data_IF_026863421660
#
_entry.id   IF_026863421660
#
_cell.length_a   1.000
_cell.length_b   1.000
_cell.length_c   1.000
_cell.angle_alpha   90.00
_cell.angle_beta   90.00
_cell.angle_gamma   90.00
#
_symmetry.space_group_name_H-M   'P 1'
#
loop_
_entity.id
_entity.type
_entity.pdbx_description
1 polymer ?
#
# COMPACT_ATOMS: atom_id res chain seq x y z
N UNK A 1 15.28 -22.40 -27.60
CA UNK A 1 15.58 -22.79 -26.18
C UNK A 1 14.22 -22.64 -25.37
N UNK A 2 14.05 -23.77 -24.66
CA UNK A 2 13.39 -24.45 -23.80
C UNK A 2 13.17 -23.24 -22.59
N UNK A 3 12.02 -22.92 -22.48
CA UNK A 3 11.59 -22.02 -21.25
C UNK A 3 11.16 -22.66 -20.18
N UNK A 4 12.02 -22.77 -18.96
CA UNK A 4 11.72 -22.72 -17.80
C UNK A 4 10.63 -22.51 -17.01
N UNK A 5 9.85 -23.15 -16.48
CA UNK A 5 8.89 -22.37 -15.47
C UNK A 5 9.22 -21.83 -14.24
N UNK A 6 8.42 -21.09 -14.13
CA UNK A 6 8.31 -19.41 -12.79
C UNK A 6 6.97 -19.68 -12.27
N UNK A 7 7.26 -19.81 -10.46
CA UNK A 7 6.53 -20.01 -9.99
C UNK A 7 6.18 -18.80 -8.76
N UNK A 8 4.78 -18.64 -8.51
CA UNK A 8 4.56 -17.49 -8.19
C UNK A 8 3.34 -18.11 -6.92
N UNK A 9 3.39 -16.75 -5.73
CA UNK A 9 1.83 -17.45 -4.77
C UNK A 9 0.67 -17.61 -5.48
N UNK A 10 -0.25 -18.14 -5.54
CA UNK A 10 -1.66 -18.25 -5.90
C UNK A 10 -2.17 -17.26 -5.37
N UNK A 11 -3.39 -16.67 -6.29
CA UNK A 11 -3.84 -15.21 -6.38
C UNK A 11 -5.15 -15.48 -4.99
N UNK A 12 -5.03 -14.57 -4.33
CA UNK A 12 -6.40 -14.75 -3.49
C UNK A 12 -7.55 -14.87 -3.88
N UNK A 13 -8.76 -15.46 -4.09
CA UNK A 13 -10.34 -15.63 -4.72
C UNK A 13 -11.01 -16.16 -3.84
N UNK A 14 -10.83 -15.59 -2.42
CA UNK A 14 -11.78 -15.41 -1.48
C UNK A 14 -10.98 -16.83 -0.44
N UNK A 15 -11.94 -17.08 0.97
CA UNK A 15 -11.52 -17.61 1.72
C UNK A 15 -11.36 -19.45 1.19
N UNK A 16 -12.24 -19.96 0.64
CA UNK A 16 -12.56 -21.15 -0.08
C UNK A 16 -11.42 -21.18 -1.26
N UNK A 17 -10.18 -20.56 -1.69
CA UNK A 17 -9.08 -20.92 -2.45
C UNK A 17 -7.74 -20.62 -1.54
N UNK A 18 -8.34 -20.62 0.12
CA UNK A 18 -6.98 -21.30 0.74
C UNK A 18 -7.36 -22.62 0.86
N UNK A 19 -5.84 -23.15 1.43
CA UNK A 19 -5.78 -24.88 2.01
C UNK A 19 -5.34 -24.52 3.28
N UNK A 20 -5.46 -26.06 3.80
CA UNK A 20 -4.87 -26.04 5.29
C UNK A 20 -3.55 -25.95 5.74
N UNK A 21 -2.75 -25.23 6.29
CA UNK A 21 -1.46 -24.71 6.21
C UNK A 21 -0.44 -25.81 6.76
N UNK A 22 0.54 -26.31 6.54
CA UNK A 22 1.32 -27.38 6.86
C UNK A 22 2.06 -27.56 8.71
N UNK A 23 1.86 -25.94 8.42
CA UNK A 23 2.18 -25.87 10.16
C UNK A 23 1.72 -25.30 11.47
N UNK A 24 0.73 -24.30 10.77
CA UNK A 24 -0.26 -23.97 11.71
C UNK A 24 -2.03 -24.94 11.62
N UNK A 25 -2.40 -25.70 10.72
CA UNK A 25 -3.07 -26.38 10.37
C UNK A 25 -4.63 -25.43 10.20
N UNK A 26 -4.39 -24.39 9.91
CA UNK A 26 -5.31 -23.74 9.75
C UNK A 26 -5.61 -23.26 8.19
N UNK A 27 -6.82 -22.90 7.74
CA UNK A 27 -6.78 -22.59 6.52
C UNK A 27 -6.56 -21.22 6.21
N UNK A 28 -5.18 -21.02 6.05
CA UNK A 28 -4.40 -20.03 5.95
C UNK A 28 -3.39 -20.02 4.56
N UNK A 29 -3.12 -21.49 3.94
CA UNK A 29 -2.17 -21.36 3.17
C UNK A 29 -2.41 -21.16 1.53
N UNK A 30 -1.23 -21.09 1.17
CA UNK A 30 -1.43 -20.85 -0.53
C UNK A 30 -0.36 -21.31 -1.03
N UNK A 31 -0.84 -22.34 -2.18
CA UNK A 31 -0.07 -22.78 -3.03
C UNK A 31 1.37 -21.91 -3.56
N UNK A 32 2.50 -22.29 -3.96
CA UNK A 32 3.38 -21.83 -5.63
C UNK A 32 2.49 -22.34 -6.47
N UNK A 33 2.15 -21.55 -7.98
CA UNK A 33 1.46 -22.12 -9.12
C UNK A 33 2.32 -21.66 -9.90
N UNK A 34 2.09 -22.17 -11.03
CA UNK A 34 3.01 -21.91 -12.49
C UNK A 34 2.36 -20.76 -13.14
N UNK A 35 2.66 -20.39 -13.93
CA UNK A 35 2.19 -19.26 -14.64
C UNK A 35 0.71 -19.50 -15.91
N UNK A 36 0.11 -20.52 -15.92
CA UNK A 36 -0.91 -21.15 -16.31
C UNK A 36 -1.95 -20.92 -14.65
N UNK A 37 -1.22 -21.21 -13.76
CA UNK A 37 -2.08 -21.19 -12.44
C UNK A 37 -2.17 -22.42 -12.12
N UNK A 38 -1.41 -23.96 -12.43
CA UNK A 38 -1.19 -25.01 -11.88
C UNK A 38 -0.48 -24.81 -10.34
N UNK A 39 -0.63 -25.75 -9.40
CA UNK A 39 -0.12 -26.26 -8.70
C UNK A 39 1.37 -26.68 -8.71
N UNK A 40 2.70 -25.85 -7.90
CA UNK A 40 3.69 -26.30 -7.98
C UNK A 40 3.81 -27.94 -8.07
N UNK A 41 3.31 -28.87 -7.53
CA UNK A 41 3.05 -30.10 -6.68
C UNK A 41 2.82 -30.92 -8.21
N UNK A 42 2.05 -30.25 -8.91
CA UNK A 42 1.45 -30.69 -10.42
C UNK A 42 2.98 -31.29 -11.26
N UNK A 43 3.63 -30.99 -11.13
CA UNK A 43 5.06 -30.95 -11.84
C UNK A 43 5.75 -32.36 -11.61
N UNK A 44 5.48 -32.41 -10.39
CA UNK A 44 6.34 -33.56 -9.55
C UNK A 44 5.09 -34.88 -9.30
N UNK A 45 4.03 -34.77 -9.70
CA UNK A 45 3.13 -36.21 -9.94
C UNK A 45 3.87 -37.44 -9.81
N UNK A 46 4.96 -37.77 -10.96
CA UNK A 46 5.36 -38.87 -11.44
C UNK A 46 6.98 -38.44 -10.83
N UNK A 47 7.28 -37.88 -9.74
CA UNK A 47 8.61 -38.16 -9.04
C UNK A 47 8.46 -38.65 -7.96
N UNK A 48 9.68 -38.92 -7.27
CA UNK A 48 9.87 -40.29 -6.38
C UNK A 48 8.80 -39.73 -4.82
N UNK A 49 8.34 -40.59 -3.93
CA UNK A 49 7.33 -40.36 -3.29
C UNK A 49 7.73 -39.31 -2.31
N UNK A 50 9.17 -39.19 -1.72
CA UNK A 50 10.02 -38.09 -0.93
C UNK A 50 9.25 -36.44 -1.36
N UNK A 51 10.07 -36.84 -2.83
CA UNK A 51 10.30 -35.44 -3.64
C UNK A 51 8.99 -34.85 -3.88
N UNK A 52 7.75 -35.82 -4.30
CA UNK A 52 6.29 -35.74 -4.10
C UNK A 52 5.40 -34.41 -2.60
N UNK A 53 5.96 -35.53 -1.91
CA UNK A 53 5.27 -34.78 -0.42
C UNK A 53 6.15 -33.63 -0.26
N UNK A 54 7.48 -33.08 -0.19
CA UNK A 54 7.71 -31.94 -0.32
C UNK A 54 7.10 -30.77 -1.18
N UNK A 55 7.18 -31.17 -2.55
CA UNK A 55 6.23 -30.55 -3.66
C UNK A 55 4.50 -30.01 -3.19
N UNK A 56 4.04 -30.60 -2.35
CA UNK A 56 2.75 -30.56 -2.19
C UNK A 56 2.87 -29.49 -0.81
N UNK A 57 4.55 -29.52 -0.11
CA UNK A 57 4.03 -28.80 0.94
C UNK A 57 4.72 -27.52 0.37
N UNK A 58 5.11 -26.53 -0.54
CA UNK A 58 5.38 -25.48 -1.71
C UNK A 58 4.63 -24.15 -1.37
N UNK A 59 4.38 -23.94 -0.84
CA UNK A 59 3.48 -22.46 -0.33
C UNK A 59 3.99 -21.53 1.10
N UNK A 60 2.82 -20.70 1.02
CA UNK A 60 2.68 -19.87 2.25
C UNK A 60 1.95 -19.43 3.00
N UNK A 61 1.90 -19.61 4.22
CA UNK A 61 0.70 -18.80 5.13
C UNK A 61 0.78 -17.76 4.99
N UNK A 62 -0.85 -17.17 5.09
CA UNK A 62 -0.92 -15.72 5.27
C UNK A 62 -0.50 -15.02 6.15
N UNK A 63 -1.05 -16.15 7.74
CA UNK A 63 -0.76 -15.76 8.80
C UNK A 63 0.35 -15.27 9.51
N UNK A 64 1.40 -14.60 8.55
CA UNK A 64 2.91 -14.74 9.03
C UNK A 64 3.40 -13.93 10.24
N UNK A 65 2.20 -13.53 10.68
CA UNK A 65 2.32 -12.36 12.40
C UNK A 65 2.75 -14.30 13.28
N UNK A 66 1.93 -15.20 13.67
CA UNK A 66 1.86 -16.08 13.98
C UNK A 66 2.21 -17.58 13.35
N UNK A 67 2.27 -18.15 12.08
CA UNK A 67 2.68 -18.99 11.70
C UNK A 67 3.85 -18.92 11.36
N UNK A 68 4.30 -17.66 10.63
CA UNK A 68 5.39 -17.86 9.67
C UNK A 68 5.79 -18.93 8.70
N UNK A 69 5.11 -19.66 8.09
CA UNK A 69 5.14 -20.42 6.93
C UNK A 69 5.40 -20.13 6.07
N UNK A 70 6.56 -20.45 5.70
CA UNK A 70 6.69 -20.34 4.12
C UNK A 70 7.52 -21.51 3.49
N UNK A 71 7.21 -22.25 2.44
CA UNK A 71 8.30 -22.73 1.84
C UNK A 71 8.55 -22.44 0.41
N UNK A 72 9.40 -21.67 -0.06
CA UNK A 72 9.36 -21.50 -1.44
C UNK A 72 10.11 -22.48 -2.44
N UNK A 73 9.80 -22.41 -3.94
CA UNK A 73 10.09 -22.93 -4.89
C UNK A 73 11.47 -23.23 -4.97
N UNK A 74 12.59 -22.34 -4.66
CA UNK A 74 14.00 -22.23 -4.41
C UNK A 74 14.26 -23.29 -3.36
N UNK A 75 13.79 -23.48 -1.78
CA UNK A 75 14.12 -23.91 -1.16
C UNK A 75 13.70 -25.65 -1.40
N UNK A 76 12.53 -25.61 -2.11
CA UNK A 76 12.48 -26.92 -2.67
C UNK A 76 13.21 -27.41 -3.38
N UNK A 77 13.67 -26.68 -4.87
CA UNK A 77 15.07 -27.04 -5.66
C UNK A 77 16.09 -27.18 -4.96
N UNK A 78 16.57 -26.45 -4.08
CA UNK A 78 17.72 -26.64 -2.92
C UNK A 78 18.07 -27.76 -2.11
N UNK A 79 16.83 -28.12 -1.95
CA UNK A 79 16.62 -29.55 -0.60
C UNK A 79 16.97 -30.73 -1.55
N UNK A 80 15.87 -30.77 -2.92
CA UNK A 80 15.93 -32.13 -3.85
C UNK A 80 16.70 -31.91 -5.00
N UNK A 81 17.49 -30.82 -5.58
CA UNK A 81 18.24 -31.22 -6.67
C UNK A 81 17.73 -31.49 -7.27
N UNK A 82 16.37 -31.15 -7.65
CA UNK A 82 15.22 -31.40 -8.74
C UNK A 82 15.49 -30.23 -10.07
N UNK A 83 15.45 -30.45 -10.88
CA UNK A 83 15.21 -29.66 -12.16
C UNK A 83 14.67 -28.97 -11.86
N UNK A 84 14.24 -27.43 -12.21
CA UNK A 84 13.55 -26.94 -12.78
C UNK A 84 12.32 -26.98 -14.22
N UNK A 85 11.18 -27.56 -14.27
CA UNK A 85 10.40 -28.11 -15.13
C UNK A 85 10.11 -27.03 -16.05
N UNK A 86 10.05 -27.33 -17.18
CA UNK A 86 10.28 -26.64 -18.74
C UNK A 86 8.62 -26.50 -19.09
N UNK A 87 8.39 -25.55 -19.74
CA UNK A 87 7.33 -25.31 -20.52
C UNK A 87 6.90 -26.37 -21.82
N UNK A 88 5.88 -26.47 -22.26
CA UNK A 88 5.53 -27.17 -23.38
C UNK A 88 6.21 -26.48 -24.61
N UNK A 89 6.80 -27.22 -25.87
CA UNK A 89 7.46 -26.31 -26.67
C UNK A 89 6.42 -25.38 -27.77
N UNK A 90 4.93 -25.62 -27.56
CA UNK A 90 3.58 -25.02 -28.38
C UNK A 90 3.39 -24.44 -26.74
N UNK A 91 4.06 -23.87 -25.72
CA UNK A 91 3.18 -22.71 -24.44
C UNK A 91 3.59 -21.64 -25.15
N UNK A 92 2.64 -20.75 -24.96
CA UNK A 92 2.76 -19.40 -24.87
C UNK A 92 2.72 -18.85 -23.54
N UNK A 93 3.32 -17.76 -23.32
CA UNK A 93 3.75 -16.43 -22.58
C UNK A 93 2.51 -16.10 -22.30
N UNK A 94 1.47 -16.51 -21.14
CA UNK A 94 0.12 -15.54 -20.90
C UNK A 94 -0.02 -14.00 -21.07
N UNK A 95 -0.68 -13.77 -21.89
CA UNK A 95 -0.99 -12.24 -21.35
C UNK A 95 -1.22 -11.45 -20.03
N UNK A 96 -0.32 -10.25 -19.15
CA UNK A 96 -0.34 -9.74 -18.38
C UNK A 96 -1.48 -9.57 -18.03
N UNK A 97 -2.06 -9.49 -17.08
CA UNK A 97 -3.44 -8.38 -16.53
C UNK A 97 -3.69 -7.48 -17.06
N UNK A 98 -4.11 -6.82 -17.86
CA UNK A 98 -5.19 -5.89 -18.00
C UNK A 98 -5.06 -4.55 -16.58
N UNK A 99 -4.72 -3.23 -16.76
CA UNK A 99 -4.48 -2.49 -16.06
C UNK A 99 -5.94 -2.16 -15.52
N UNK A 100 -6.57 -2.08 -14.38
CA UNK A 100 -7.97 -1.79 -13.98
C UNK A 100 -8.11 -0.08 -14.37
N UNK A 101 -8.80 0.75 -15.18
CA UNK A 101 -8.99 1.87 -15.06
C UNK A 101 -9.41 2.54 -13.95
N UNK A 102 -8.99 3.84 -13.54
CA UNK A 102 -9.56 4.52 -12.41
C UNK A 102 -11.08 4.47 -12.57
N UNK A 103 -11.53 5.00 -11.47
CA UNK A 103 -12.75 4.97 -10.90
C UNK A 103 -13.60 6.50 -10.99
N UNK A 104 -14.67 6.46 -11.34
CA UNK A 104 -14.78 7.65 -11.45
C UNK A 104 -14.68 8.61 -10.15
N UNK A 105 -14.27 10.13 -10.47
CA UNK A 105 -14.19 10.76 -9.06
C UNK A 105 -15.46 11.49 -8.85
N UNK A 106 -16.82 11.24 -9.50
CA UNK A 106 -18.03 11.47 -8.79
C UNK A 106 -18.41 10.64 -7.46
N UNK A 107 -17.82 9.18 -7.71
CA UNK A 107 -17.72 9.01 -6.17
C UNK A 107 -17.26 8.94 -5.54
N UNK A 108 -16.40 9.73 -5.32
CA UNK A 108 -15.39 10.46 -4.20
C UNK A 108 -16.36 11.78 -3.96
N UNK A 109 -16.60 12.57 -4.32
CA UNK A 109 -17.49 13.74 -3.98
C UNK A 109 -18.65 13.38 -3.29
N UNK A 110 -19.65 12.26 -4.04
CA UNK A 110 -20.99 12.26 -3.55
C UNK A 110 -20.83 11.62 -2.03
N UNK A 111 -19.47 11.03 -1.96
CA UNK A 111 -18.89 10.20 -0.55
C UNK A 111 -18.36 10.86 0.23
N UNK A 112 -18.18 12.47 0.23
CA UNK A 112 -17.69 13.15 0.81
C UNK A 112 -17.90 13.62 1.88
N UNK A 113 -18.84 12.96 3.03
CA UNK A 113 -19.67 13.19 4.07
C UNK A 113 -19.07 12.52 5.38
N UNK A 114 -17.78 12.26 5.57
CA UNK A 114 -16.59 11.87 6.69
C UNK A 114 -17.52 11.87 7.82
N UNK A 115 -18.36 12.81 8.87
CA UNK A 115 -18.60 12.18 9.90
C UNK A 115 -19.77 11.60 9.60
N UNK A 116 -20.37 11.18 8.74
CA UNK A 116 -21.04 9.81 8.71
C UNK A 116 -20.83 8.67 9.08
N UNK A 117 -19.77 8.44 8.99
CA UNK A 117 -19.02 7.68 9.71
C UNK A 117 -18.50 7.45 11.33
N UNK A 118 -18.78 6.24 11.56
CA UNK A 118 -18.34 6.13 13.04
C UNK A 118 -17.48 6.29 13.29
N UNK A 119 -15.80 6.46 12.84
CA UNK A 119 -14.38 6.99 13.15
C UNK A 119 -14.58 8.31 12.88
N UNK A 120 -15.02 8.82 12.05
CA UNK A 120 -15.33 10.44 11.73
C UNK A 120 -15.81 11.18 12.83
N UNK A 121 -16.74 10.39 13.39
CA UNK A 121 -17.78 11.20 14.95
C UNK A 121 -16.75 11.05 15.97
N UNK A 122 -16.18 9.85 16.03
CA UNK A 122 -14.82 9.76 17.10
C UNK A 122 -14.07 11.01 17.29
N UNK A 123 -13.69 10.95 16.02
CA UNK A 123 -12.17 12.17 16.16
C UNK A 123 -12.75 13.58 16.28
N UNK A 124 -14.21 13.81 15.77
CA UNK A 124 -14.55 15.19 16.13
C UNK A 124 -15.16 15.30 17.87
N UNK A 125 -15.76 14.51 18.03
CA UNK A 125 -17.01 14.21 19.29
C UNK A 125 -15.70 13.28 20.42
N UNK A 126 -15.64 12.97 20.25
CA UNK A 126 -14.42 12.01 21.54
C UNK A 126 -13.32 12.66 21.42
N UNK A 127 -12.28 12.44 20.41
CA UNK A 127 -11.29 12.85 20.75
C UNK A 127 -11.06 14.62 20.80
N UNK A 128 -11.92 15.19 19.98
CA UNK A 128 -11.91 16.98 20.26
C UNK A 128 -10.79 17.44 19.91
N UNK A 129 -10.56 17.05 18.46
CA UNK A 129 -9.26 17.09 17.79
C UNK A 129 -9.75 18.78 17.24
N UNK A 130 -9.07 19.60 16.95
CA UNK A 130 -9.00 21.18 16.57
C UNK A 130 -10.16 21.05 15.17
N UNK A 131 -11.81 21.51 15.37
CA UNK A 131 -12.20 21.48 14.47
C UNK A 131 -12.02 21.76 12.73
N UNK A 132 -11.48 23.04 12.85
CA UNK A 132 -10.88 23.62 11.35
C UNK A 132 -9.70 22.76 11.13
N UNK A 133 -8.91 22.43 11.85
CA UNK A 133 -7.90 21.56 10.97
C UNK A 133 -8.41 20.27 10.99
N UNK A 134 -9.71 19.32 11.39
CA UNK A 134 -10.10 18.51 11.70
C UNK A 134 -10.76 17.91 9.71
N UNK A 135 -11.76 19.44 9.90
CA UNK A 135 -12.77 19.60 8.57
C UNK A 135 -11.36 19.78 7.29
N UNK A 136 -10.44 20.72 7.47
CA UNK A 136 -9.32 20.82 6.75
C UNK A 136 -8.95 20.03 6.20
N UNK A 137 -8.09 18.71 6.97
CA UNK A 137 -7.86 17.50 6.29
C UNK A 137 -8.77 16.71 5.81
N UNK A 138 -9.80 16.30 6.54
CA UNK A 138 -10.72 15.65 5.99
C UNK A 138 -11.30 15.64 4.48
N UNK A 139 -11.37 16.99 4.43
CA UNK A 139 -11.66 17.70 3.20
C UNK A 139 -10.62 17.43 1.86
N UNK A 140 -9.05 17.35 2.05
CA UNK A 140 -7.92 17.51 1.54
C UNK A 140 -7.71 15.71 1.42
N UNK A 141 -8.08 15.31 2.25
CA UNK A 141 -7.75 13.71 1.68
C UNK A 141 -8.87 13.27 1.28
N UNK A 142 -10.00 13.66 0.90
CA UNK A 142 -11.36 13.71 0.49
C UNK A 142 -11.63 12.12 1.18
N UNK A 143 -11.63 11.89 1.98
CA UNK A 143 -12.41 11.11 2.94
C UNK A 143 -13.96 10.97 3.18
N UNK A 144 -14.54 10.08 2.73
CA UNK A 144 -15.57 9.68 2.62
C UNK A 144 -16.72 8.78 3.76
N UNK A 145 -17.73 8.72 3.38
CA UNK A 145 -18.39 7.28 4.31
C UNK A 145 -19.50 6.88 3.44
N UNK A 146 -19.78 6.02 3.49
CA UNK A 146 -20.79 4.83 3.56
C UNK A 146 -22.30 5.11 3.97
N UNK A 147 -23.04 4.75 3.71
CA UNK A 147 -24.23 4.91 4.40
C UNK A 147 -24.51 3.95 5.91
N UNK A 148 -23.69 2.81 5.78
CA UNK A 148 -23.66 1.90 6.86
C UNK A 148 -22.53 2.43 7.74
N UNK A 149 -21.70 4.08 7.72
CA UNK A 149 -21.20 4.56 8.76
C UNK A 149 -19.98 4.05 8.51
N UNK A 150 -19.84 3.30 7.92
CA UNK A 150 -17.73 3.18 7.48
C UNK A 150 -17.25 4.39 7.09
N UNK A 151 -15.93 4.51 7.29
CA UNK A 151 -15.02 4.88 6.59
C UNK A 151 -14.32 4.80 5.32
N UNK A 152 -14.16 5.47 4.70
CA UNK A 152 -14.24 5.42 3.13
C UNK A 152 -12.66 6.31 3.09
N UNK A 153 -11.49 5.72 2.63
CA UNK A 153 -10.37 6.21 2.25
C UNK A 153 -9.95 6.05 0.72
N UNK A 154 -10.27 6.90 0.04
CA UNK A 154 -10.10 7.15 -1.44
C UNK A 154 -8.51 6.90 -1.51
N UNK A 155 -8.23 6.36 -2.42
CA UNK A 155 -6.57 6.12 -3.17
C UNK A 155 -6.71 6.66 -4.42
N UNK A 156 -6.67 7.77 -4.16
CA UNK A 156 -5.93 8.88 -5.44
C UNK A 156 -4.39 9.27 -5.94
N UNK A 157 -4.57 9.48 -6.75
CA UNK A 157 -2.94 9.21 -7.59
C UNK A 157 -2.39 11.03 -8.07
N UNK A 158 -1.40 10.72 -7.83
CA UNK A 158 -0.56 12.41 -8.20
C UNK A 158 -1.46 13.30 -9.26
N UNK A 159 -1.79 12.09 -10.38
CA UNK A 159 -2.54 12.95 -11.11
C UNK A 159 -4.20 13.07 -10.95
N UNK A 160 -4.57 13.03 -10.00
CA UNK A 160 -5.88 13.74 -9.47
C UNK A 160 -6.45 12.04 -9.66
N UNK A 161 -6.37 10.86 -10.24
CA UNK A 161 -7.18 10.08 -10.85
C UNK A 161 -7.47 8.55 -9.36
N UNK A 162 -8.71 8.40 -9.80
CA UNK A 162 -9.05 8.00 -8.73
C UNK A 162 -8.86 6.24 -8.58
N UNK A 163 -8.21 5.79 -7.87
CA UNK A 163 -7.59 4.08 -8.46
C UNK A 163 -8.26 3.33 -7.63
N UNK A 164 -8.66 3.38 -6.20
CA UNK A 164 -9.36 2.43 -5.58
C UNK A 164 -10.16 3.61 -4.34
N UNK A 165 -10.86 2.70 -3.46
CA UNK A 165 -11.13 3.12 -1.99
C UNK A 165 -11.30 2.24 -1.27
N UNK A 166 -10.60 2.29 0.28
CA UNK A 166 -10.55 1.02 1.09
C UNK A 166 -11.81 1.66 2.06
N UNK A 167 -13.01 0.60 2.77
CA UNK A 167 -13.80 1.03 3.38
C UNK A 167 -13.62 -0.08 4.58
N UNK A 168 -13.23 1.08 5.47
CA UNK A 168 -13.19 0.53 6.76
C UNK A 168 -14.24 0.37 8.10
N UNK A 169 -14.34 -0.49 9.03
CA UNK A 169 -15.39 -0.48 9.67
C UNK A 169 -14.67 0.37 11.27
N UNK A 170 -14.88 0.74 12.29
CA UNK A 170 -14.45 1.20 13.43
C UNK A 170 -15.45 0.99 14.76
N UNK A 171 -15.65 0.73 15.53
CA UNK A 171 -16.03 0.71 16.82
C UNK A 171 -15.99 2.38 17.40
N UNK A 172 -17.30 2.81 18.67
CA UNK A 172 -17.39 3.78 19.04
C UNK A 172 -15.87 4.37 19.91
N UNK A 173 -15.10 3.79 20.18
CA UNK A 173 -14.25 3.75 21.06
C UNK A 173 -12.81 3.83 20.13
N UNK A 174 -13.11 4.52 18.72
CA UNK A 174 -11.80 4.62 17.59
C UNK A 174 -11.05 3.26 17.23
N UNK A 175 -11.06 2.04 17.86
CA UNK A 175 -10.81 1.17 17.38
C UNK A 175 -11.45 0.40 16.50
N UNK A 176 -10.33 -0.10 15.41
CA UNK A 176 -10.95 -1.43 14.27
C UNK A 176 -11.61 -2.08 14.59
N UNK A 177 -12.83 -2.50 13.64
CA UNK A 177 -13.96 -3.28 14.01
C UNK A 177 -13.25 -4.46 13.32
N UNK A 178 -12.72 -5.70 14.12
CA UNK A 178 -12.10 -6.66 13.03
C UNK A 178 -13.40 -8.00 13.17
N UNK A 179 -14.41 -7.87 12.89
CA UNK A 179 -15.83 -8.51 12.72
C UNK A 179 -15.72 -7.98 11.81
N UNK A 180 -16.10 -6.72 11.23
CA UNK A 180 -16.02 -6.28 10.15
C UNK A 180 -15.12 -6.38 8.72
N UNK A 181 -14.55 -6.83 8.35
CA UNK A 181 -13.71 -7.14 7.38
C UNK A 181 -13.50 -5.92 6.09
N UNK A 182 -12.35 -5.28 5.89
CA UNK A 182 -11.98 -4.18 4.80
C UNK A 182 -13.02 -4.57 3.72
N UNK A 183 -13.22 -3.37 3.04
CA UNK A 183 -14.15 -3.72 1.95
C UNK A 183 -13.46 -2.98 0.78
N UNK A 184 -13.60 -3.17 -0.32
CA UNK A 184 -12.68 -2.43 -1.43
C UNK A 184 -14.07 -2.22 -2.59
N UNK A 185 -13.81 -0.36 -3.00
CA UNK A 185 -14.64 0.33 -3.52
C UNK A 185 -14.77 -0.41 -5.11
N UNK A 186 -14.08 -0.85 -5.93
CA UNK A 186 -14.17 -1.29 -7.09
C UNK A 186 -14.60 -2.66 -6.92
N UNK A 187 -14.27 -3.21 -6.12
CA UNK A 187 -15.14 -5.07 -5.92
C UNK A 187 -16.32 -4.98 -5.53
N UNK A 188 -16.69 -3.65 -4.55
CA UNK A 188 -18.46 -3.46 -4.16
C UNK A 188 -19.06 -3.39 -5.52
N UNK A 189 -18.74 -2.04 -6.47
CA UNK A 189 -19.47 -1.42 -7.39
C UNK A 189 -19.54 -2.50 -8.54
N UNK A 190 -18.23 -3.47 -8.37
CA UNK A 190 -18.31 -4.67 -9.63
C UNK A 190 -19.36 -5.72 -9.41
N UNK A 191 -19.44 -6.39 -8.07
CA UNK A 191 -20.57 -6.86 -7.45
C UNK A 191 -22.08 -6.45 -7.57
N UNK A 192 -22.20 -4.76 -7.18
CA UNK A 192 -22.97 -4.37 -7.06
C UNK A 192 -24.04 -4.01 -9.00
N UNK A 193 -22.41 -4.39 -9.93
CA UNK A 193 -23.32 -4.58 -11.35
C UNK A 193 -23.87 -5.49 -11.72
N UNK A 194 -22.73 -6.99 -11.02
CA UNK A 194 -23.65 -7.95 -11.71
C UNK A 194 -24.52 -8.14 -11.14
N UNK A 195 -24.84 -8.03 -9.31
CA UNK A 195 -26.09 -8.16 -8.81
C UNK A 195 -27.43 -7.62 -9.66
N UNK A 196 -27.37 -6.21 -10.35
CA UNK A 196 -28.30 -5.36 -10.78
C UNK A 196 -28.24 -6.26 -12.61
N UNK A 197 -27.73 -6.73 -12.87
CA UNK A 197 -27.38 -7.37 -14.11
C UNK A 197 -27.08 -6.64 -15.40
N UNK A 198 -26.40 -5.55 -14.97
CA UNK A 198 -25.55 -4.88 -15.44
C UNK A 198 -24.55 -5.49 -16.37
N UNK A 199 -23.47 -6.37 -15.77
CA UNK A 199 -22.25 -7.33 -16.00
C UNK A 199 -23.12 -8.48 -16.16
N UNK A 200 -22.39 -9.42 -16.99
CA UNK A 200 -22.53 -11.19 -17.01
C UNK A 200 -21.67 -11.04 -16.56
N UNK A 201 -21.46 -12.50 -15.71
CA UNK A 201 -20.55 -13.37 -14.77
C UNK A 201 -19.51 -13.58 -15.36
N UNK A 202 -19.20 -13.50 -16.56
CA UNK A 202 -17.72 -13.51 -17.41
C UNK A 202 -17.03 -12.56 -17.57
N UNK A 203 -17.76 -11.13 -17.40
CA UNK A 203 -17.34 -9.77 -17.44
C UNK A 203 -16.75 -9.62 -16.24
N UNK A 204 -17.48 -9.88 -15.16
CA UNK A 204 -17.17 -9.45 -13.52
C UNK A 204 -16.07 -10.71 -13.21
N UNK A 205 -15.62 -11.52 -13.66
CA UNK A 205 -14.47 -12.27 -13.34
C UNK A 205 -13.33 -11.65 -14.27
N UNK A 206 -13.63 -11.09 -15.19
CA UNK A 206 -12.57 -10.10 -16.28
C UNK A 206 -12.29 -8.85 -15.03
N UNK A 207 -13.31 -8.11 -14.83
CA UNK A 207 -12.85 -6.86 -13.96
C UNK A 207 -12.19 -6.81 -13.02
N UNK A 208 -12.85 -8.78 -12.45
CA UNK A 208 -11.70 -8.79 -10.82
C UNK A 208 -10.68 -9.30 -11.05
N UNK A 209 -10.40 -9.78 -12.49
CA UNK A 209 -8.77 -10.19 -12.37
C UNK A 209 -7.86 -9.16 -13.25
N UNK A 210 -8.58 -7.78 -13.41
CA UNK A 210 -7.49 -6.82 -13.76
C UNK A 210 -6.66 -6.42 -12.69
N UNK A 211 -5.39 -5.52 -12.97
CA UNK A 211 -4.22 -5.45 -11.95
C UNK A 211 -4.90 -3.74 -11.20
N UNK A 212 -4.98 -3.98 -10.36
CA UNK A 212 -5.28 -2.35 -9.42
C UNK A 212 -4.36 -1.98 -8.71
N UNK A 213 -3.64 -0.97 -9.64
CA UNK A 213 -2.33 0.18 -8.85
C UNK A 213 -2.72 0.82 -7.67
N UNK A 214 -3.14 0.22 -6.57
CA UNK A 214 -3.03 0.77 -5.46
C UNK A 214 -2.14 1.89 -5.48
N UNK A 215 -2.35 3.28 -4.63
CA UNK A 215 -1.79 4.36 -4.65
C UNK A 215 -1.87 4.47 -2.65
N UNK A 216 -0.55 5.30 -2.27
CA UNK A 216 -0.70 5.45 -0.84
C UNK A 216 -1.87 6.69 -0.87
N UNK A 217 -2.92 6.37 0.17
CA UNK A 217 -3.27 7.43 1.15
C UNK A 217 -2.91 9.00 0.78
N UNK A 218 -3.28 9.72 0.77
CA UNK A 218 -3.16 10.85 0.39
C UNK A 218 -2.09 11.67 -0.34
N UNK A 219 -1.28 10.64 -1.40
CA UNK A 219 -0.66 11.01 -2.49
C UNK A 219 -0.77 12.04 -3.08
N UNK A 220 -2.38 12.16 -3.78
CA UNK A 220 -2.55 13.61 -4.56
C UNK A 220 -2.19 15.31 -4.11
N UNK A 221 -2.01 14.96 -2.56
CA UNK A 221 -1.66 16.16 -2.29
C UNK A 221 -0.31 16.28 -2.66
N UNK A 222 0.68 15.63 -3.26
CA UNK A 222 1.92 15.71 -3.47
C UNK A 222 1.82 17.03 -4.79
N UNK A 223 0.57 16.93 -5.36
CA UNK A 223 0.99 17.71 -6.30
C UNK A 223 -0.02 19.00 -6.23
N UNK A 224 -0.30 19.11 -4.64
CA UNK A 224 -1.12 20.42 -3.84
C UNK A 224 0.24 21.48 -3.92
N UNK A 225 0.24 22.64 -4.24
CA UNK A 225 0.73 23.30 -3.74
C UNK A 225 1.34 24.30 -2.45
N UNK A 226 -0.20 23.90 -1.65
CA UNK A 226 0.12 23.93 -0.11
C UNK A 226 1.33 23.39 0.69
N UNK A 227 1.91 22.22 -0.23
CA UNK A 227 2.62 20.73 0.51
C UNK A 227 3.84 20.99 0.05
N UNK A 228 3.94 21.35 -1.18
CA UNK A 228 5.36 21.69 -1.86
C UNK A 228 6.42 21.02 -1.56
N UNK A 229 6.52 22.10 -0.08
CA UNK A 229 7.63 22.11 0.42
C UNK A 229 8.05 21.04 2.09
N UNK A 230 6.90 20.80 2.21
CA UNK A 230 6.81 20.00 3.27
C UNK A 230 7.58 18.60 2.98
N UNK A 231 8.09 18.00 3.86
CA UNK A 231 8.85 16.84 3.68
C UNK A 231 7.86 15.80 3.82
N UNK A 232 7.53 14.70 3.40
CA UNK A 232 6.49 13.68 3.08
C UNK A 232 7.03 12.30 4.65
N UNK A 233 5.62 12.29 4.56
CA UNK A 233 5.96 11.12 6.51
C UNK A 233 5.05 9.57 5.78
N UNK A 234 5.60 8.52 5.78
CA UNK A 234 4.90 7.30 5.22
C UNK A 234 4.70 7.01 5.93
N UNK A 235 3.53 6.27 6.96
CA UNK A 235 2.77 5.53 7.49
C UNK A 235 2.22 4.19 7.32
N UNK A 236 1.84 3.30 7.77
CA UNK A 236 1.20 2.38 7.12
C UNK A 236 -0.31 2.35 6.99
N UNK A 237 -0.95 2.69 8.26
CA UNK A 237 -2.56 3.04 8.57
C UNK A 237 -2.99 4.18 7.97
N UNK A 238 -4.10 4.56 7.42
CA UNK A 238 -4.80 5.15 7.09
C UNK A 238 -5.74 6.04 8.15
N UNK A 239 -5.63 5.53 9.42
CA UNK A 239 -6.10 6.14 10.60
C UNK A 239 -4.75 7.26 10.93
N UNK A 240 -3.70 6.20 10.97
CA UNK A 240 -2.77 7.07 11.89
C UNK A 240 -1.84 8.34 10.59
N UNK A 241 -2.47 8.01 9.43
CA UNK A 241 -2.11 9.52 8.86
C UNK A 241 -3.03 10.57 8.78
N UNK A 242 -4.64 10.44 9.38
CA UNK A 242 -5.09 11.13 9.53
C UNK A 242 -5.06 12.00 11.07
N UNK A 243 -4.55 11.18 11.69
CA UNK A 243 -4.91 11.33 13.18
C UNK A 243 -3.12 12.73 13.22
N UNK A 244 -2.36 12.08 12.38
CA UNK A 244 -0.85 12.88 12.31
C UNK A 244 -0.95 13.92 11.15
N UNK A 245 -2.41 14.14 10.42
CA UNK A 245 -2.30 15.20 9.72
C UNK A 245 -2.43 16.10 10.33
N UNK A 246 -3.38 16.18 11.51
CA UNK A 246 -4.44 17.49 12.32
C UNK A 246 -3.24 17.55 13.58
N UNK A 247 -2.12 16.91 14.07
CA UNK A 247 -1.62 16.89 15.50
C UNK A 247 0.15 17.27 14.72
N UNK A 248 -0.09 17.01 13.90
CA UNK A 248 1.81 17.30 13.04
C UNK A 248 1.57 17.27 11.84
N UNK A 249 1.10 18.66 11.47
CA UNK A 249 0.97 19.26 9.91
C UNK A 249 1.91 20.05 9.32
N UNK A 250 3.02 19.43 10.34
CA UNK A 250 4.55 19.57 9.66
C UNK A 250 5.10 18.99 8.53
N UNK A 251 4.43 17.67 8.54
CA UNK A 251 4.50 16.98 7.11
C UNK A 251 3.46 16.72 5.98
N UNK A 252 3.57 16.48 5.11
CA UNK A 252 2.52 16.08 3.89
C UNK A 252 2.44 14.17 4.57
N UNK A 253 1.14 14.02 5.60
CA UNK A 253 1.28 12.10 5.88
C UNK A 253 0.39 11.10 4.55
N UNK A 254 1.21 10.18 4.10
CA UNK A 254 0.83 9.23 3.41
C UNK A 254 0.75 7.94 4.16
N UNK A 255 -0.21 6.70 3.64
CA UNK A 255 -0.44 6.13 4.16
C UNK A 255 -0.42 5.04 3.47
N UNK A 256 0.79 3.81 3.52
CA UNK A 256 0.47 2.56 1.99
C UNK A 256 -0.38 1.91 2.40
N UNK A 257 -1.22 1.41 3.56
CA UNK A 257 -2.30 0.53 3.27
C UNK A 257 -1.46 -0.58 3.28
N UNK A 258 -2.62 -1.83 4.09
CA UNK A 258 -2.08 -2.75 4.61
C UNK A 258 -1.14 -3.95 3.93
N UNK A 259 -0.40 -3.66 2.60
CA UNK A 259 0.48 -4.39 2.12
C UNK A 259 1.98 -4.10 2.32
N UNK A 260 2.06 -3.26 3.15
CA UNK A 260 3.54 -2.64 3.61
C UNK A 260 3.87 -1.73 2.35
N UNK A 261 5.36 -0.88 2.86
CA UNK A 261 5.82 -0.46 2.16
C UNK A 261 6.60 -0.83 0.63
N UNK A 262 6.39 -0.03 0.11
CA UNK A 262 7.10 -0.39 -1.76
C UNK A 262 7.52 0.58 -2.11
N UNK A 263 8.71 0.43 -2.99
CA UNK A 263 9.28 1.49 -3.99
C UNK A 263 8.03 2.39 -4.61
N UNK A 264 7.11 1.21 -5.77
CA UNK A 264 6.34 2.15 -6.86
C UNK A 264 5.06 2.56 -5.82
N UNK A 265 4.76 2.61 -4.50
CA UNK A 265 3.80 3.37 -3.91
C UNK A 265 4.30 4.87 -3.38
N UNK A 266 5.99 4.77 -2.97
CA UNK A 266 6.47 5.87 -2.84
C UNK A 266 7.33 6.72 -3.60
N UNK A 267 7.08 6.02 -4.84
CA UNK A 267 8.59 6.65 -6.40
C UNK A 267 7.65 7.99 -6.44
N UNK A 268 6.19 8.23 -6.36
CA UNK A 268 6.02 9.49 -6.94
C UNK A 268 6.55 11.08 -5.74
N UNK A 269 6.90 10.44 -4.56
CA UNK A 269 7.60 11.88 -3.49
C UNK A 269 8.97 11.57 -4.32
N UNK A 270 9.42 10.45 -3.99
CA UNK A 270 10.87 10.29 -4.47
C UNK A 270 10.96 11.02 -6.16
N UNK A 271 10.28 10.82 -6.79
CA UNK A 271 10.39 11.85 -8.65
C UNK A 271 10.49 13.01 -8.39
N UNK A 272 9.85 13.36 -7.14
CA UNK A 272 9.46 14.54 -6.27
C UNK A 272 11.21 15.39 -5.69
N UNK A 273 12.03 14.52 -5.77
CA UNK A 273 12.78 14.66 -4.52
C UNK A 273 12.78 15.03 -3.49
N UNK A 274 11.97 14.33 -3.10
CA UNK A 274 11.22 15.28 -1.64
C UNK A 274 11.96 14.44 -0.41
N UNK A 275 12.46 14.82 0.65
CA UNK A 275 12.84 14.10 2.08
C UNK A 275 11.56 13.18 2.74
N UNK A 276 12.01 11.84 2.31
CA UNK A 276 10.80 11.11 3.14
C UNK A 276 11.33 10.45 4.43
N UNK A 277 10.09 10.57 5.28
CA UNK A 277 10.45 9.92 7.02
C UNK A 277 9.65 8.41 6.63
N UNK A 278 9.77 7.49 7.15
CA UNK A 278 9.44 6.24 7.40
C UNK A 278 8.91 5.80 8.70
N UNK A 279 7.71 6.01 9.02
CA UNK A 279 7.38 5.63 10.45
C UNK A 279 6.94 4.46 10.28
N UNK A 280 7.48 3.02 10.56
CA UNK A 280 6.67 1.55 10.69
C UNK A 280 6.20 1.56 11.81
N UNK A 281 4.70 0.75 11.72
CA UNK A 281 4.17 -0.05 12.66
C UNK A 281 5.48 -0.56 14.06
N UNK A 282 5.63 -0.90 15.34
CA UNK A 282 6.55 -1.59 15.81
C UNK A 282 6.04 -3.01 15.45
N UNK A 283 5.22 -3.78 15.33
CA UNK A 283 5.38 -5.10 14.47
C UNK A 283 6.59 -5.15 13.04
N UNK A 284 6.45 -4.10 12.38
CA UNK A 284 6.69 -4.21 11.16
C UNK A 284 7.87 -3.15 11.08
N UNK A 285 8.40 -2.86 12.04
CA UNK A 285 10.06 -2.01 11.14
C UNK A 285 10.59 -3.20 11.08
N UNK A 286 11.13 -4.38 11.69
CA UNK A 286 12.00 -5.10 10.35
C UNK A 286 12.06 -5.77 9.02
N UNK A 287 11.06 -5.61 8.96
CA UNK A 287 10.35 -5.47 7.17
C UNK A 287 10.45 -4.92 6.39
N UNK A 288 10.19 -3.27 7.03
CA UNK A 288 9.84 -2.03 6.35
C UNK A 288 11.62 -1.23 6.53
N UNK A 289 12.04 -1.97 7.42
CA UNK A 289 13.97 -1.20 7.23
C UNK A 289 14.28 -2.36 6.51
N UNK A 290 14.05 -3.30 5.98
CA UNK A 290 15.22 -4.51 4.89
C UNK A 290 14.50 -3.92 3.94
N UNK A 291 13.06 -3.04 3.61
CA UNK A 291 13.09 -2.69 2.43
C UNK A 291 13.14 -1.26 1.98
N UNK A 292 13.30 -0.31 2.66
CA UNK A 292 14.07 0.83 3.06
C UNK A 292 15.45 1.17 2.64
N UNK A 293 16.33 -0.22 3.43
CA UNK A 293 17.63 -0.23 3.24
C UNK A 293 17.84 -0.23 1.42
N UNK A 294 17.07 -1.15 0.83
CA UNK A 294 16.85 -1.68 -0.61
C UNK A 294 16.42 -0.46 -1.30
N UNK A 295 15.55 0.22 -1.25
CA UNK A 295 15.42 1.96 -1.87
C UNK A 295 16.85 2.74 -2.10
N UNK A 296 17.49 2.56 -1.50
CA UNK A 296 18.66 3.59 -1.26
C UNK A 296 18.39 4.86 -2.05
N UNK A 297 17.82 5.67 -1.13
CA UNK A 297 17.23 6.60 -1.93
C UNK A 297 18.05 7.61 -0.67
N UNK A 298 18.89 8.51 -1.11
CA UNK A 298 19.69 9.40 -0.29
C UNK A 298 19.33 10.63 1.05
N UNK A 299 17.27 10.88 0.19
CA UNK A 299 16.73 11.90 1.22
C UNK A 299 16.06 10.61 1.66
N UNK A 300 15.94 9.39 2.02
CA UNK A 300 15.32 8.68 3.12
C UNK A 300 15.62 8.71 4.72
N UNK A 301 14.79 8.96 5.42
CA UNK A 301 14.74 8.71 6.73
C UNK A 301 14.33 7.98 7.48
N UNK A 302 15.12 6.85 8.26
CA UNK A 302 14.36 5.74 9.29
C UNK A 302 14.32 6.17 10.61
N UNK A 303 12.68 6.32 11.04
CA UNK A 303 12.22 6.46 12.22
C UNK A 303 11.60 5.86 13.38
N UNK A 304 11.94 4.45 12.76
CA UNK A 304 12.03 3.35 13.68
C UNK A 304 12.28 3.67 15.30
N UNK A 305 13.44 4.40 15.84
CA UNK A 305 13.83 4.35 16.67
C UNK A 305 13.21 5.85 17.13
N UNK A 306 12.64 6.67 16.48
CA UNK A 306 11.64 7.63 17.34
C UNK A 306 10.17 6.81 17.69
N UNK A 307 9.42 5.76 17.17
CA UNK A 307 8.41 4.77 17.48
C UNK A 307 8.87 4.42 18.68
N UNK A 308 9.90 3.77 19.01
CA UNK A 308 10.18 2.88 20.00
C UNK A 308 10.74 3.35 21.59
N UNK A 309 11.27 4.77 21.42
CA UNK A 309 11.56 5.72 22.24
C UNK A 309 10.24 5.97 22.90
N UNK A 310 8.97 5.87 22.42
CA UNK A 310 7.81 6.69 22.42
C UNK A 310 6.70 5.77 22.39
N UNK A 311 6.46 4.59 22.36
CA UNK A 311 5.47 3.84 22.64
C UNK A 311 5.30 3.55 23.87
N UNK A 312 3.81 3.08 24.21
CA UNK A 312 3.69 2.48 25.70
C UNK A 312 3.22 1.30 25.05
N UNK A 313 2.58 0.52 24.19
CA UNK A 313 2.51 -0.64 23.61
C UNK A 313 3.10 -1.50 22.29
N UNK A 314 3.43 -3.08 22.29
CA UNK A 314 3.77 -3.23 21.18
C UNK A 314 2.91 -2.57 20.13
N UNK A 315 1.70 -3.09 20.22
CA UNK A 315 0.81 -2.97 19.11
C UNK A 315 0.16 -1.18 18.61
N UNK A 316 1.28 -0.09 19.44
CA UNK A 316 1.48 1.14 19.03
C UNK A 316 1.86 1.59 17.38
N UNK A 317 0.62 2.19 16.83
CA UNK A 317 1.10 2.72 15.54
C UNK A 317 1.67 4.33 16.17
N UNK A 318 2.25 4.91 15.03
CA UNK A 318 2.65 6.27 14.76
C UNK A 318 1.72 7.22 15.40
N UNK A 319 0.15 6.94 14.97
CA UNK A 319 -1.06 7.62 14.80
C UNK A 319 -1.26 7.87 16.78
N UNK A 320 -0.99 6.13 17.29
CA UNK A 320 -1.07 6.68 18.34
C UNK A 320 0.20 7.49 19.68
N UNK A 321 1.41 7.32 19.01
CA UNK A 321 2.36 8.34 19.86
C UNK A 321 2.11 9.75 19.52
N UNK A 322 1.64 10.22 18.34
CA UNK A 322 1.91 11.54 18.38
C UNK A 322 0.57 12.33 18.75
N UNK A 323 -0.61 11.14 18.56
CA UNK A 323 -1.99 11.85 19.77
C UNK A 323 -1.46 11.67 20.96
N UNK A 324 -1.20 10.82 21.69
CA UNK A 324 -0.91 10.92 22.98
C UNK A 324 0.64 12.10 23.41
N UNK A 325 1.37 12.52 22.69
CA UNK A 325 1.96 13.69 22.92
C UNK A 325 1.40 14.65 22.68
N UNK A 326 0.42 15.06 21.82
CA UNK A 326 -0.83 15.90 21.79
C UNK A 326 -1.65 16.38 22.52
N UNK A 327 -2.31 15.44 23.51
CA UNK A 327 -3.42 15.39 24.58
C UNK A 327 -2.12 15.48 25.60
N UNK A 328 -1.20 15.48 25.80
CA UNK A 328 -0.18 15.94 27.01
C UNK A 328 0.11 17.08 26.72
N UNK A 329 0.34 17.81 25.37
CA UNK A 329 0.68 19.53 25.25
C UNK A 329 -0.35 19.86 25.87
N UNK A 330 -1.71 19.66 25.18
CA UNK A 330 -2.83 19.84 25.27
C UNK A 330 -3.53 19.99 26.80
N UNK A 331 -3.84 19.00 27.57
CA UNK A 331 -3.88 19.03 29.12
C UNK A 331 -2.92 19.84 29.98
N UNK A 332 -1.78 19.81 29.73
CA UNK A 332 -0.67 20.60 30.17
C UNK A 332 -0.13 22.04 30.64
N UNK A 333 -1.23 22.56 29.12
CA UNK A 333 -1.39 23.92 29.02
C UNK A 333 -2.86 24.44 29.92
N UNK A 334 -2.47 24.45 31.45
CA UNK A 334 -3.21 25.84 31.68
C UNK A 334 -2.58 27.16 31.93
N UNK A 335 -3.18 28.01 31.73
CA UNK A 335 -3.09 29.31 31.33
C UNK A 335 -1.88 29.85 32.52
N UNK A 336 -0.55 29.43 32.91
CA UNK A 336 0.03 30.27 33.56
C UNK A 336 1.13 30.90 32.66
N UNK A 337 0.83 32.35 32.93
CA UNK A 337 1.61 33.57 32.53
C UNK A 337 2.85 33.45 32.78
N UNK A 338 3.63 32.94 32.22
CA UNK A 338 5.47 33.15 32.06
C UNK A 338 6.28 32.36 30.95
N UNK A 339 7.02 33.11 30.46
CA UNK A 339 7.89 32.56 29.84
C UNK A 339 8.16 31.41 28.95
N UNK A 340 7.68 31.41 27.57
CA UNK A 340 8.03 29.56 26.63
C UNK A 340 9.66 29.25 26.65
N UNK A 341 10.05 28.59 27.64
CA UNK A 341 11.57 27.99 27.56
C UNK A 341 11.44 26.85 26.63
N UNK A 342 11.65 26.83 25.46
CA UNK A 342 12.00 26.20 24.40
C UNK A 342 12.39 24.64 24.61
N UNK A 343 11.76 23.33 24.68
CA UNK A 343 12.05 21.93 24.92
C UNK A 343 13.47 22.00 24.14
N UNK A 344 14.50 21.97 24.70
CA UNK A 344 15.90 21.33 24.62
C UNK A 344 15.66 19.85 24.12
N UNK A 345 16.07 19.77 22.91
CA UNK A 345 17.18 18.30 22.43
C UNK A 345 15.64 17.17 22.10
N UNK A 346 15.20 17.17 20.85
CA UNK A 346 16.06 16.32 20.03
C UNK A 346 17.19 17.60 18.83
N UNK A 347 18.52 17.05 18.21
CA UNK A 347 19.04 17.79 17.78
C UNK A 347 18.04 18.19 16.40
N UNK A 348 18.59 20.08 16.21
CA UNK A 348 16.99 20.41 15.79
C UNK A 348 17.55 19.98 14.02
N UNK A 349 16.76 19.21 13.58
CA UNK A 349 16.43 19.46 12.17
C UNK A 349 15.84 20.90 11.89
N UNK A 350 17.01 21.88 11.78
CA UNK A 350 16.94 22.82 11.25
C UNK A 350 15.87 23.06 9.97
N UNK A 351 14.89 24.25 10.31
CA UNK A 351 14.20 24.83 8.95
C UNK A 351 15.23 24.73 7.70
N UNK A 352 15.57 24.03 7.19
CA UNK A 352 16.30 24.26 5.79
C UNK A 352 16.05 25.32 4.87
N UNK A 353 16.14 26.58 5.70
CA UNK A 353 16.35 27.68 4.65
C UNK A 353 17.68 28.19 4.68
N UNK A 354 18.12 27.45 3.93
CA UNK A 354 19.80 27.48 3.18
C UNK A 354 19.18 26.62 1.89
N UNK A 355 18.85 27.18 0.71
CA UNK A 355 19.41 26.73 -0.48
C UNK A 355 20.72 26.56 -0.40
N UNK A 356 21.30 25.15 -0.08
CA UNK A 356 22.79 24.75 -0.26
C UNK A 356 22.69 24.66 -2.07
N UNK A 357 22.76 25.27 -2.79
CA UNK A 357 23.54 25.04 -3.86
C UNK A 357 23.79 23.34 -4.04
N UNK A 358 23.43 22.79 -4.59
CA UNK A 358 23.43 21.06 -4.25
C UNK A 358 24.54 21.11 -5.34
N UNK A 359 25.96 20.43 -5.05
CA UNK A 359 26.97 20.29 -6.14
C UNK A 359 26.81 19.59 -7.24
N UNK A 360 27.27 19.80 -8.47
CA UNK A 360 27.01 19.26 -9.88
C UNK A 360 26.92 17.52 -9.79
N UNK A 361 27.94 17.32 -8.53
CA UNK A 361 27.90 15.31 -8.46
C UNK A 361 27.22 15.42 -8.13
N UNK A 362 25.93 16.05 -6.85
CA UNK A 362 24.97 15.49 -6.09
C UNK A 362 24.39 15.29 -7.09
N UNK A 363 23.95 16.33 -8.08
CA UNK A 363 23.14 16.44 -8.84
C UNK A 363 22.95 15.15 -9.51
N UNK A 364 24.15 14.75 -10.24
CA UNK A 364 24.64 13.80 -11.21
C UNK A 364 24.06 12.36 -10.27
N UNK A 365 24.48 12.34 -8.93
CA UNK A 365 24.50 11.24 -8.10
C UNK A 365 23.17 10.96 -8.14
N UNK A 366 22.02 11.95 -7.72
CA UNK A 366 20.98 11.98 -7.40
C UNK A 366 19.64 11.61 -8.88
N UNK A 367 20.51 11.95 -9.93
CA UNK A 367 19.46 11.25 -11.31
C UNK A 367 20.26 10.39 -11.96
N UNK A 368 21.49 9.56 -11.60
CA UNK A 368 21.59 8.43 -11.78
C UNK A 368 20.88 7.13 -10.48
N UNK A 369 20.23 7.87 -9.21
CA UNK A 369 19.46 7.11 -8.28
C UNK A 369 18.51 7.22 -9.01
N UNK A 370 17.62 8.01 -9.31
CA UNK A 370 16.25 8.38 -9.73
C UNK A 370 16.04 7.40 -11.27
N UNK A 371 17.25 7.50 -12.41
CA UNK A 371 17.22 6.55 -13.17
C UNK A 371 16.33 5.41 -13.06
N UNK A 372 17.41 4.47 -11.66
CA UNK A 372 17.49 3.24 -11.60
C UNK A 372 16.54 3.05 -10.73
N UNK A 373 15.28 3.67 -10.54
CA UNK A 373 14.52 3.51 -9.45
C UNK A 373 13.71 3.77 -9.99
N UNK A 374 13.55 4.64 -11.13
CA UNK A 374 12.31 4.30 -12.21
C UNK A 374 12.39 3.28 -13.28
N UNK A 375 13.67 2.72 -13.26
CA UNK A 375 13.65 1.40 -13.97
C UNK A 375 12.43 0.14 -13.29
N UNK A 376 13.27 -0.37 -11.61
CA UNK A 376 12.66 -1.15 -11.03
C UNK A 376 10.89 -0.93 -10.63
N UNK A 377 10.30 0.46 -10.63
CA UNK A 377 9.21 0.51 -10.52
C UNK A 377 8.35 0.18 -11.61
N UNK A 378 9.36 0.33 -13.29
CA UNK A 378 8.61 -0.04 -14.28
C UNK A 378 8.55 -1.62 -14.38
N UNK A 379 9.51 -2.65 -13.85
CA UNK A 379 10.10 -3.61 -13.56
C UNK A 379 8.80 -4.21 -12.50
N UNK A 380 8.86 -3.49 -11.82
CA UNK A 380 7.45 -4.10 -10.80
C UNK A 380 6.01 -3.79 -11.15
N UNK A 381 5.56 -3.01 -12.14
CA UNK A 381 4.71 -2.63 -12.29
C UNK A 381 4.21 -3.23 -13.61
N UNK A 382 5.34 -3.96 -14.32
CA UNK A 382 4.77 -4.45 -15.57
C UNK A 382 5.44 -6.29 -15.39
N UNK A 383 5.82 -6.47 -14.14
CA UNK A 383 5.55 -7.61 -13.28
C UNK A 383 7.17 -8.39 -14.31
N UNK A 384 7.90 -7.79 -14.83
CA UNK A 384 8.94 -7.98 -15.86
C UNK A 384 10.27 -8.65 -15.14
N UNK A 385 10.64 -9.76 -15.41
CA UNK A 385 12.12 -9.77 -14.20
C UNK A 385 13.14 -10.07 -15.05
N UNK A 386 13.14 -9.04 -15.74
CA UNK A 386 14.42 -9.13 -17.04
C UNK A 386 15.04 -7.78 -16.84
N UNK A 387 16.09 -7.83 -16.46
CA UNK A 387 17.19 -6.45 -16.19
C UNK A 387 17.38 -6.08 -17.43
N UNK A 388 17.15 -6.11 -18.96
CA UNK A 388 17.77 -5.59 -19.59
C UNK A 388 16.28 -5.07 -20.88
N UNK A 389 15.35 -4.95 -20.23
CA UNK A 389 14.48 -3.73 -21.35
C UNK A 389 14.81 -3.16 -21.51
N UNK A 390 15.06 -1.76 -22.35
CA UNK A 390 15.38 -0.69 -22.76
C UNK A 390 14.00 0.38 -22.03
N UNK A 391 14.42 1.18 -21.66
CA UNK A 391 13.52 1.86 -20.80
C UNK A 391 12.30 2.79 -21.56
N UNK A 392 12.79 3.26 -22.85
CA UNK A 392 12.07 3.68 -23.85
C UNK A 392 10.67 2.76 -24.33
N UNK A 393 11.35 1.36 -24.48
CA UNK A 393 10.57 0.69 -24.69
C UNK A 393 9.26 0.31 -23.53
N UNK A 394 9.63 0.70 -22.24
CA UNK A 394 8.68 0.46 -21.27
C UNK A 394 7.91 1.59 -21.06
N UNK A 395 8.89 2.99 -21.19
CA UNK A 395 7.79 4.14 -21.32
C UNK A 395 6.82 4.27 -21.94
N UNK A 396 7.20 4.39 -23.54
CA UNK A 396 6.29 3.78 -24.89
C UNK A 396 4.66 2.78 -24.47
N UNK A 397 5.04 1.68 -23.90
CA UNK A 397 4.40 0.61 -23.53
C UNK A 397 3.12 1.21 -22.54
N UNK A 398 3.65 1.79 -21.43
CA UNK A 398 3.08 2.68 -20.36
C UNK A 398 2.26 3.79 -21.27
N UNK A 399 2.64 4.60 -22.04
CA UNK A 399 1.91 6.17 -22.64
C UNK A 399 0.54 5.31 -23.97
N UNK A 400 1.25 4.67 -24.41
CA UNK A 400 -0.41 3.89 -25.51
C UNK A 400 -1.33 3.39 -24.58
N UNK A 401 -1.10 2.63 -23.18
CA UNK A 401 -2.01 2.12 -22.91
C UNK A 401 -2.93 3.54 -21.76
N UNK A 402 -2.57 4.49 -21.85
CA UNK A 402 -2.78 5.56 -21.41
C UNK A 402 -4.29 6.35 -21.96
N UNK A 403 -3.40 6.68 -22.94
CA UNK A 403 -4.41 7.37 -24.20
C UNK A 403 -5.36 7.66 -24.89
N UNK A 404 -5.79 6.24 -24.83
CA UNK A 404 -6.78 5.93 -26.20
C UNK A 404 -8.07 5.22 -25.77
N UNK A 405 -8.60 5.45 -24.37
CA UNK A 405 -9.80 4.86 -23.80
C UNK A 405 -10.86 6.21 -22.92
N UNK A 406 -10.53 7.52 -23.36
CA UNK A 406 -11.51 8.16 -22.76
C UNK A 406 -12.95 8.63 -23.47
N UNK A 407 -13.75 7.53 -23.75
CA UNK A 407 -14.63 7.72 -24.43
C UNK A 407 -15.73 6.60 -24.27
N UNK A 408 -16.59 6.41 -22.75
CA UNK A 408 -17.92 6.17 -22.63
C UNK A 408 -17.97 5.92 -20.73
N UNK A 409 -18.34 7.16 -20.47
CA UNK A 409 -18.76 6.94 -18.92
C UNK A 409 -19.76 5.97 -18.35
N UNK A 410 -19.75 4.54 -17.51
CA UNK A 410 -20.47 4.14 -16.91
C UNK A 410 -21.94 4.64 -16.15
N UNK A 411 -23.13 4.89 -16.24
CA UNK A 411 -24.25 5.44 -15.48
C UNK A 411 -23.92 5.03 -14.17
N UNK A 412 -24.08 6.17 -12.69
CA UNK A 412 -23.61 6.39 -11.98
C UNK A 412 -24.66 5.26 -10.85
N UNK A 413 -23.86 4.95 -9.69
CA UNK A 413 -24.82 4.33 -8.91
C UNK A 413 -24.36 4.45 -7.46
N UNK A 414 -24.99 5.40 -6.91
CA UNK A 414 -24.29 5.83 -5.50
C UNK A 414 -24.25 4.91 -4.27
N UNK A 415 -23.53 5.15 -3.39
CA UNK A 415 -23.75 3.60 -2.12
C UNK A 415 -24.08 4.55 -0.73
#
# INVERSE_FOLDING_TARGET
MAQLKRYSLARYRGVASKMICPGCGQRTWKPYVDEDGRPFSADFQNADPQIRALADRVGRCDNERKCGYDYPPREFFAETKAGVPQHSADWKKPEPPKTARPLSFELVRQSAYPYKSVFGKWLRDELRLPADKLDQVMKDYWVGATNEGRIIYWLIDIEGKCRDGKFMAYKNDGHRDHDKHPRWARKEIINRYAALGKITQKRKDELLNELVIRRCFGEHLLADPRYKDKPVAIVEGEKSCLIASVTNPKFLWMACGGNGLNLSRIYPAIAQKRKIFIFPDVDMQKKWKEIADSINYPRLVWMGDYINARKASEKDDVGDVVLREWLKDRDGAQPNSAEVDEPRTAQEAQPCTAETEESEEEKAEMQKALHLLQLQVAHERLGLTEPNVPLTMLFERLNLELIDDVKKEPDYIGF
#
